data_IF_511706854445
#
_entry.id   IF_511706854445
#
_cell.length_a   1.000
_cell.length_b   1.000
_cell.length_c   1.000
_cell.angle_alpha   90.00
_cell.angle_beta   90.00
_cell.angle_gamma   90.00
#
_symmetry.space_group_name_H-M   'P 1'
#
loop_
_entity.id
_entity.type
_entity.pdbx_description
1 polymer ?
#
# COMPACT_ATOMS: atom_id res chain seq x y z
N UNK A 1 8.82 -12.45 -26.26
CA UNK A 1 8.76 -13.11 -25.09
C UNK A 1 8.07 -11.83 -24.50
N UNK A 2 7.82 -12.59 -23.42
CA UNK A 2 6.73 -11.92 -22.13
C UNK A 2 7.61 -12.24 -21.23
N UNK A 3 8.05 -10.85 -20.77
CA UNK A 3 9.09 -10.70 -19.65
C UNK A 3 8.17 -11.12 -18.56
N UNK A 4 8.38 -12.37 -17.78
CA UNK A 4 7.79 -13.04 -16.91
C UNK A 4 7.89 -11.95 -15.76
N UNK A 5 7.32 -11.22 -14.65
CA UNK A 5 7.16 -10.32 -14.04
C UNK A 5 7.54 -11.52 -13.10
N UNK A 6 8.64 -10.83 -12.14
CA UNK A 6 8.80 -12.12 -10.88
C UNK A 6 7.86 -11.36 -9.50
N UNK A 7 7.45 -11.92 -9.02
CA UNK A 7 6.38 -11.91 -7.93
C UNK A 7 6.95 -10.54 -7.19
N UNK A 8 8.17 -10.20 -6.82
CA UNK A 8 8.97 -9.36 -5.82
C UNK A 8 8.87 -8.57 -6.74
N UNK A 9 8.87 -8.28 -7.79
CA UNK A 9 8.61 -6.88 -8.95
C UNK A 9 7.59 -6.60 -8.94
N UNK A 10 6.82 -7.14 -8.97
CA UNK A 10 5.01 -6.99 -9.01
C UNK A 10 4.83 -5.89 -7.75
N UNK A 11 5.16 -7.27 -6.57
CA UNK A 11 4.60 -6.79 -5.25
C UNK A 11 5.83 -5.43 -5.29
N UNK A 12 6.80 -4.66 -5.72
CA UNK A 12 7.58 -4.24 -5.43
C UNK A 12 6.29 -2.48 -6.11
N UNK A 13 6.22 -3.18 -7.22
CA UNK A 13 5.15 -1.69 -8.10
C UNK A 13 4.50 -1.48 -7.48
N UNK A 14 3.19 -2.83 -7.04
CA UNK A 14 2.56 -2.44 -5.93
C UNK A 14 2.60 -1.52 -4.60
N UNK A 15 3.61 -1.86 -3.78
CA UNK A 15 3.90 -0.83 -2.66
C UNK A 15 4.39 0.07 -2.47
N UNK A 16 5.18 0.76 -3.89
CA UNK A 16 5.46 1.76 -4.01
C UNK A 16 4.60 2.83 -5.34
N UNK A 17 3.48 2.05 -5.26
CA UNK A 17 2.26 2.54 -6.40
C UNK A 17 3.07 3.04 -7.87
N UNK A 18 3.82 2.08 -7.94
CA UNK A 18 4.18 2.93 -9.50
C UNK A 18 3.70 2.92 -10.71
N UNK A 19 2.20 2.22 -10.75
CA UNK A 19 1.55 1.94 -11.77
C UNK A 19 -0.14 2.73 -11.50
N UNK A 20 -1.02 2.69 -12.58
CA UNK A 20 -2.34 2.84 -12.24
C UNK A 20 -3.15 1.99 -11.27
N UNK A 21 -4.35 2.08 -10.45
CA UNK A 21 -4.13 0.92 -9.88
C UNK A 21 -4.98 -0.17 -10.53
N UNK A 22 -5.81 -0.09 -11.39
CA UNK A 22 -6.17 -1.13 -12.02
C UNK A 22 -5.39 -1.90 -12.62
N UNK A 23 -3.78 -1.52 -13.47
CA UNK A 23 -3.00 -2.28 -13.83
C UNK A 23 -2.40 -2.89 -12.48
N UNK A 24 -2.01 -2.55 -11.46
CA UNK A 24 -2.13 -3.23 -10.08
C UNK A 24 -2.77 -4.19 -9.92
N UNK A 25 -4.34 -4.10 -9.42
CA UNK A 25 -4.77 -4.87 -9.14
C UNK A 25 -4.91 -6.64 -10.35
N UNK A 26 -5.13 -5.96 -11.36
CA UNK A 26 -4.65 -7.05 -12.31
C UNK A 26 -3.08 -7.66 -12.08
N UNK A 27 -2.38 -7.20 -12.10
CA UNK A 27 -0.91 -7.83 -12.13
C UNK A 27 -0.78 -8.54 -10.83
N UNK A 28 -1.59 -8.04 -9.37
CA UNK A 28 -1.31 -8.75 -8.47
C UNK A 28 -2.22 -9.96 -8.39
N UNK A 29 -3.84 -9.90 -8.85
CA UNK A 29 -4.24 -11.26 -9.45
C UNK A 29 -3.77 -12.01 -10.16
N UNK A 30 -2.75 -11.95 -10.87
CA UNK A 30 -2.14 -12.85 -11.83
C UNK A 30 -1.53 -13.73 -11.23
N UNK A 31 -0.79 -12.96 -9.59
CA UNK A 31 0.36 -13.54 -8.84
C UNK A 31 -0.49 -14.97 -8.33
N UNK A 32 -1.79 -14.85 -7.97
CA UNK A 32 -2.23 -15.65 -7.13
C UNK A 32 -1.23 -16.03 -5.80
N UNK A 33 -2.18 -16.98 -4.86
CA UNK A 33 -2.39 -16.87 -3.26
C UNK A 33 -0.75 -16.89 -2.69
N UNK A 34 0.09 -16.38 -2.19
CA UNK A 34 0.97 -16.96 -1.40
C UNK A 34 1.07 -16.07 -0.11
N UNK A 35 2.44 -16.97 1.25
CA UNK A 35 2.67 -16.51 2.08
C UNK A 35 3.84 -16.47 2.66
N UNK A 36 4.59 -16.65 1.03
CA UNK A 36 6.56 -16.68 1.47
C UNK A 36 6.38 -15.55 0.96
N UNK A 37 7.06 -14.63 1.87
CA UNK A 37 7.15 -12.77 1.61
C UNK A 37 8.10 -12.73 0.80
N UNK A 38 7.78 -11.82 -0.22
CA UNK A 38 8.35 -11.72 -1.49
C UNK A 38 8.95 -9.78 -1.79
N UNK A 39 8.37 -9.01 -0.80
CA UNK A 39 8.62 -7.38 -0.52
C UNK A 39 8.22 -7.17 0.83
N UNK A 40 9.09 -6.20 1.19
CA UNK A 40 8.70 -5.47 2.65
C UNK A 40 7.83 -4.27 1.95
N UNK A 41 6.96 -3.56 2.68
CA UNK A 41 6.44 -2.32 3.10
C UNK A 41 7.04 -1.55 3.96
N UNK A 42 7.11 -0.32 3.89
CA UNK A 42 8.28 0.28 4.67
C UNK A 42 7.24 2.20 4.76
N UNK A 43 7.76 2.60 6.11
CA UNK A 43 7.15 3.61 6.56
C UNK A 43 7.52 4.43 5.20
N UNK A 44 8.12 4.81 4.43
CA UNK A 44 8.28 5.79 3.46
C UNK A 44 7.61 5.46 2.29
N UNK A 45 7.22 3.98 1.89
CA UNK A 45 6.01 3.65 1.04
C UNK A 45 4.79 4.53 1.31
N UNK A 46 4.51 4.01 2.25
CA UNK A 46 2.92 4.63 2.89
C UNK A 46 3.07 6.23 2.67
N UNK A 47 4.27 7.29 3.52
CA UNK A 47 4.60 8.29 3.46
C UNK A 47 4.16 8.98 1.64
N UNK A 48 5.18 8.22 0.74
CA UNK A 48 5.04 8.43 -0.57
C UNK A 48 3.70 8.68 -1.31
N UNK A 49 2.83 7.79 -0.72
CA UNK A 49 1.14 7.80 -1.45
C UNK A 49 0.64 8.67 -0.89
N UNK A 50 0.78 9.30 0.85
CA UNK A 50 -0.39 9.82 1.13
C UNK A 50 0.21 11.30 1.04
N UNK A 51 1.38 11.49 0.31
CA UNK A 51 2.33 12.81 0.12
C UNK A 51 2.00 13.02 -1.72
N UNK A 52 1.59 11.84 -2.33
CA UNK A 52 1.10 12.44 -3.72
C UNK A 52 -0.81 12.51 -3.59
N UNK A 53 -1.37 11.85 -2.98
CA UNK A 53 -2.87 12.07 -2.30
C UNK A 53 -2.94 13.26 -2.19
N UNK A 54 -1.84 14.02 -1.23
CA UNK A 54 -2.34 15.64 -0.86
C UNK A 54 -2.00 16.53 -1.76
N UNK A 55 -1.04 15.86 -2.99
CA UNK A 55 -0.81 17.00 -4.00
C UNK A 55 -1.90 16.77 -5.41
N UNK A 56 -3.02 16.32 -4.69
CA UNK A 56 -4.10 15.89 -5.88
C UNK A 56 -3.70 14.47 -6.85
N UNK A 57 -2.30 13.98 -6.80
CA UNK A 57 -2.08 13.20 -7.92
C UNK A 57 -2.58 11.54 -7.55
N UNK A 58 -3.27 11.27 -6.83
CA UNK A 58 -4.12 10.47 -5.86
C UNK A 58 -5.37 10.95 -6.04
N UNK A 59 -6.58 9.80 -5.75
CA UNK A 59 -7.72 10.39 -4.83
C UNK A 59 -7.89 9.64 -4.00
N UNK A 60 -8.71 9.70 -2.97
CA UNK A 60 -9.09 8.62 -1.69
C UNK A 60 -9.11 7.22 -2.42
N UNK A 61 -9.70 7.35 -3.43
CA UNK A 61 -10.33 6.13 -3.98
C UNK A 61 -9.00 4.93 -4.41
N UNK A 62 -8.13 5.68 -4.93
CA UNK A 62 -6.78 5.17 -5.71
C UNK A 62 -5.73 4.81 -3.81
N UNK A 63 -6.14 5.76 -2.67
CA UNK A 63 -5.17 5.39 -1.64
C UNK A 63 -5.75 3.98 -1.40
N UNK A 64 -7.08 3.96 -0.91
CA UNK A 64 -8.12 2.92 0.00
C UNK A 64 -8.22 1.67 -1.32
N UNK A 65 -7.72 1.79 -2.57
CA UNK A 65 -7.82 0.45 -3.33
C UNK A 65 -6.10 0.14 -3.15
N UNK A 66 -5.34 0.87 -3.18
CA UNK A 66 -4.30 0.77 -2.79
C UNK A 66 -3.70 -0.47 -1.59
N UNK A 67 -4.45 0.45 -0.55
CA UNK A 67 -4.28 -0.36 1.02
C UNK A 67 -5.13 -1.68 0.91
N UNK A 68 -6.14 -1.95 0.40
CA UNK A 68 -6.93 -3.21 0.36
C UNK A 68 -6.12 -3.94 -0.31
N UNK A 69 -5.35 -3.79 -1.54
CA UNK A 69 -4.82 -4.50 -2.02
C UNK A 69 -3.50 -5.14 -1.29
N UNK A 70 -3.26 -4.52 -0.24
CA UNK A 70 -1.81 -4.51 0.38
C UNK A 70 -2.44 -5.46 1.96
N UNK A 71 -3.25 -5.03 2.50
CA UNK A 71 -3.76 -5.62 3.46
C UNK A 71 -4.55 -7.29 3.12
N UNK A 72 -5.08 -7.83 1.74
CA UNK A 72 -5.34 -8.77 0.95
C UNK A 72 -3.47 -9.74 1.11
N UNK A 73 -2.33 -9.49 1.26
CA UNK A 73 -1.60 -10.31 0.88
C UNK A 73 -1.13 -10.65 1.86
N UNK A 74 -0.71 -11.90 2.14
CA UNK A 74 -0.01 -12.69 3.24
C UNK A 74 2.24 -12.50 2.51
N UNK A 75 2.55 -12.39 1.33
CA UNK A 75 3.37 -12.37 0.54
C UNK A 75 3.85 -10.99 0.75
N UNK A 76 3.85 -10.24 1.49
CA UNK A 76 4.14 -8.71 1.86
C UNK A 76 4.88 -8.25 3.35
N UNK A 77 6.02 -8.29 3.89
CA UNK A 77 6.06 -8.22 5.11
C UNK A 77 6.05 -6.86 5.57
N UNK A 78 6.39 -6.39 7.16
CA UNK A 78 6.56 -4.97 7.49
C UNK A 78 8.02 -4.94 7.71
N UNK A 79 7.73 -3.47 7.57
CA UNK A 79 9.47 -2.89 8.12
C UNK A 79 9.61 -3.41 9.49
N UNK A 80 10.24 -3.76 9.97
CA UNK A 80 10.25 -4.98 11.75
C UNK A 80 10.17 -3.50 12.41
N UNK A 81 10.87 -2.64 12.64
CA UNK A 81 10.86 -1.58 13.77
C UNK A 81 10.13 -0.54 13.42
N UNK A 82 8.83 -0.48 12.49
CA UNK A 82 7.51 0.32 12.99
C UNK A 82 6.29 -0.94 12.34
N UNK A 83 6.67 -2.25 12.56
CA UNK A 83 5.68 -3.27 12.10
C UNK A 83 4.19 -2.50 12.51
N UNK A 84 4.08 -2.10 13.84
CA UNK A 84 2.75 -2.03 14.30
C UNK A 84 2.46 -0.88 13.94
N UNK A 85 2.72 0.36 13.82
CA UNK A 85 2.51 1.42 13.17
C UNK A 85 2.03 1.25 11.54
N UNK A 86 2.94 0.11 11.05
CA UNK A 86 2.60 0.20 9.18
C UNK A 86 1.48 -0.29 9.14
N UNK A 87 0.76 -1.76 10.10
CA UNK A 87 -0.02 -2.28 10.10
C UNK A 87 -1.14 -1.93 10.22
N UNK A 88 -1.19 -1.00 10.83
CA UNK A 88 -2.23 -0.59 11.65
C UNK A 88 -2.45 1.24 10.46
N UNK A 89 -1.41 1.64 9.82
CA UNK A 89 -1.69 2.38 8.71
C UNK A 89 -2.43 1.75 7.68
N UNK A 90 -2.08 0.42 7.06
CA UNK A 90 -2.92 -0.05 6.16
C UNK A 90 -3.93 -0.30 6.65
N UNK A 91 -4.11 -0.74 7.51
CA UNK A 91 -6.03 -1.14 7.80
C UNK A 91 -6.29 -0.01 8.38
N UNK A 92 -6.18 1.12 8.72
CA UNK A 92 -6.86 2.47 8.46
C UNK A 92 -6.87 3.27 7.11
N UNK A 93 -6.16 2.89 6.48
CA UNK A 93 -6.08 3.22 4.95
C UNK A 93 -7.30 1.99 3.48
N UNK A 94 -7.12 1.16 4.26
CA UNK A 94 -8.24 0.01 3.36
C UNK A 94 -9.75 -0.31 3.67
N UNK A 95 -9.63 0.94 5.34
CA UNK A 95 -11.01 0.35 5.84
C UNK A 95 -11.87 1.46 6.08
N UNK A 96 -11.95 2.52 5.12
CA UNK A 96 -12.83 3.67 5.21
C UNK A 96 -13.70 3.76 6.08
N UNK A 97 -15.04 2.49 5.69
CA UNK A 97 -16.48 2.75 6.41
C UNK A 97 -16.16 2.40 7.91
N UNK A 98 -14.79 1.67 8.31
CA UNK A 98 -14.86 1.74 9.63
C UNK A 98 -13.42 3.16 9.96
N UNK A 99 -12.84 4.12 9.51
CA UNK A 99 -12.28 4.60 10.00
C UNK A 99 -12.01 5.92 9.40
N UNK A 100 -12.80 6.23 8.47
CA UNK A 100 -13.08 7.79 7.55
C UNK A 100 -12.61 7.29 6.65
N UNK A 101 -13.10 7.84 5.37
CA UNK A 101 -12.24 8.72 4.13
C UNK A 101 -10.64 9.06 4.60
N UNK A 102 -9.77 8.90 3.87
CA UNK A 102 -8.37 9.66 3.60
C UNK A 102 -8.77 11.05 3.48
N UNK A 103 -9.10 12.19 4.15
CA UNK A 103 -8.48 13.29 4.16
C UNK A 103 -7.83 13.96 4.39
N UNK A 104 -7.44 15.48 4.69
CA UNK A 104 -6.06 15.91 5.20
C UNK A 104 -5.45 15.61 6.70
N UNK A 105 -6.80 15.61 7.25
CA UNK A 105 -6.48 15.48 8.70
C UNK A 105 -6.08 13.76 9.17
N UNK A 106 -6.65 12.79 8.24
CA UNK A 106 -6.43 11.75 8.53
C UNK A 106 -5.11 11.52 7.92
N UNK A 107 -4.71 11.90 7.10
CA UNK A 107 -3.52 11.96 6.39
C UNK A 107 -1.91 11.97 7.09
N UNK A 108 -2.40 13.68 7.79
CA UNK A 108 -1.36 14.21 8.38
C UNK A 108 -1.44 13.26 10.00
N UNK A 109 -2.16 13.18 10.59
CA UNK A 109 -2.30 11.99 11.83
C UNK A 109 -1.20 10.54 10.92
N UNK A 110 -1.93 9.96 9.85
CA UNK A 110 -1.12 8.57 9.84
C UNK A 110 0.38 9.18 9.18
N UNK A 111 0.75 9.77 8.48
CA UNK A 111 2.36 9.95 8.42
C UNK A 111 3.10 10.49 9.80
N UNK A 112 2.20 11.06 10.94
CA UNK A 112 2.72 11.90 11.99
C UNK A 112 3.16 10.54 12.72
N UNK A 113 2.51 9.59 12.61
CA UNK A 113 2.37 8.00 13.57
C UNK A 113 3.86 7.30 13.06
N UNK A 114 3.99 7.55 11.74
CA UNK A 114 4.86 6.78 10.57
C UNK A 114 6.62 7.23 10.82
N UNK A 115 6.61 8.56 11.45
CA UNK A 115 7.66 9.45 11.45
C UNK A 115 8.41 9.14 12.98
N UNK A 116 7.92 9.06 13.65
CA UNK A 116 8.25 9.00 15.03
C UNK A 116 9.38 8.47 15.55
#
# INVERSE_FOLDING_TARGET
>A
MSLVVSRASALDDLIAFRKPLNFLAEMVSDLGWSETPAAVLTADHIVSVLQRFRSGALTAADVEGWADLIECREDIDYQSDRYEEILQAIYVLANPVLSGLPDEALTDQVIGSLLR
#
